data_IF_391814622578
#
_entry.id   IF_391814622578
#
_cell.length_a   1.000
_cell.length_b   1.000
_cell.length_c   1.000
_cell.angle_alpha   90.00
_cell.angle_beta   90.00
_cell.angle_gamma   90.00
#
_symmetry.space_group_name_H-M   'P 1'
#
loop_
_entity.id
_entity.type
_entity.pdbx_description
1 polymer ?
#
# COMPACT_ATOMS: atom_id res chain seq x y z
N UNK A 1 -24.35 51.25 35.05
CA UNK A 1 -24.57 50.03 34.23
C UNK A 1 -22.87 49.84 34.14
N UNK A 2 -22.49 48.68 34.43
CA UNK A 2 -21.22 48.34 34.29
C UNK A 2 -20.68 47.89 32.94
N UNK A 3 -19.96 48.27 31.99
CA UNK A 3 -19.27 47.99 30.71
C UNK A 3 -18.58 46.58 31.18
N UNK A 4 -19.14 45.77 30.53
CA UNK A 4 -18.87 44.10 29.88
C UNK A 4 -17.17 44.43 29.28
N UNK A 5 -16.03 44.18 29.82
CA UNK A 5 -14.63 44.59 29.29
C UNK A 5 -14.74 43.00 28.95
N UNK A 6 -14.70 42.59 27.42
CA UNK A 6 -14.29 41.71 26.65
C UNK A 6 -13.06 41.26 26.96
N UNK A 7 -12.33 40.32 27.64
CA UNK A 7 -10.93 40.02 26.93
C UNK A 7 -11.07 39.09 25.70
N UNK A 8 -9.86 39.33 25.14
CA UNK A 8 -9.73 38.72 23.86
C UNK A 8 -9.24 37.48 24.11
N UNK A 9 -10.42 35.91 23.81
CA UNK A 9 -9.75 34.68 23.96
C UNK A 9 -9.01 34.91 23.01
N UNK A 10 -7.68 34.46 23.68
CA UNK A 10 -6.62 33.90 22.08
C UNK A 10 -6.96 32.31 21.92
N UNK A 11 -7.88 32.40 20.41
CA UNK A 11 -7.50 31.10 19.85
C UNK A 11 -6.79 30.47 19.41
N UNK A 12 -6.99 29.42 20.27
CA UNK A 12 -5.72 28.48 19.98
C UNK A 12 -6.17 28.04 18.41
N UNK A 13 -5.04 28.42 17.35
CA UNK A 13 -5.15 27.61 15.99
C UNK A 13 -4.72 26.94 16.54
N UNK A 14 -4.97 24.83 16.52
CA UNK A 14 -4.33 23.75 16.63
C UNK A 14 -3.79 23.61 15.87
N UNK A 15 -2.82 23.76 14.89
CA UNK A 15 -2.12 23.66 13.95
C UNK A 15 -1.60 22.38 13.77
N UNK A 16 -2.34 21.39 12.94
CA UNK A 16 -2.08 19.97 12.65
C UNK A 16 -0.45 19.77 12.20
N UNK A 17 0.21 18.97 13.05
CA UNK A 17 1.93 18.61 12.27
C UNK A 17 1.10 17.28 11.42
N UNK A 18 0.80 17.02 10.27
CA UNK A 18 1.15 16.37 9.39
C UNK A 18 2.45 15.68 9.53
N UNK A 19 2.77 14.47 10.12
CA UNK A 19 4.00 13.64 10.24
C UNK A 19 3.94 13.43 9.12
N UNK A 20 4.87 13.02 8.13
CA UNK A 20 5.21 12.93 7.31
C UNK A 20 5.20 10.93 7.05
N UNK A 21 4.40 10.71 5.90
CA UNK A 21 3.85 9.44 5.25
C UNK A 21 5.21 8.56 6.07
N UNK A 22 5.07 7.81 6.73
CA UNK A 22 6.45 6.88 6.72
C UNK A 22 5.95 5.25 6.02
N UNK A 23 6.27 4.73 5.15
CA UNK A 23 6.96 3.66 4.39
C UNK A 23 6.09 2.03 5.64
N UNK A 24 5.36 1.48 5.82
CA UNK A 24 5.13 0.50 6.62
C UNK A 24 6.29 -0.29 6.30
N UNK A 25 6.96 -0.76 7.71
CA UNK A 25 7.88 -1.91 7.87
C UNK A 25 7.95 -3.44 6.90
N UNK A 26 7.25 -3.39 6.44
CA UNK A 26 7.04 -4.39 5.59
C UNK A 26 7.43 -4.71 4.38
N UNK A 27 7.26 -3.08 4.22
CA UNK A 27 7.81 -2.30 2.72
C UNK A 27 9.50 -2.25 2.99
N UNK A 28 10.19 -1.29 3.81
CA UNK A 28 11.21 -1.42 3.73
C UNK A 28 11.95 -3.25 4.09
N UNK A 29 11.40 -4.48 4.56
CA UNK A 29 11.75 -5.60 4.49
C UNK A 29 11.97 -5.94 3.38
N UNK A 30 11.47 -5.83 2.44
CA UNK A 30 11.06 -6.27 1.15
C UNK A 30 12.16 -5.51 -0.08
N UNK A 31 12.56 -4.01 0.10
CA UNK A 31 13.08 -3.54 -0.37
C UNK A 31 14.66 -4.28 0.12
N UNK A 32 15.08 -3.91 1.45
CA UNK A 32 16.58 -4.64 1.57
C UNK A 32 16.70 -6.10 1.08
N UNK A 33 15.59 -7.27 1.43
CA UNK A 33 15.80 -8.77 0.67
C UNK A 33 15.83 -8.26 -0.84
N UNK A 34 15.45 -7.26 -1.73
CA UNK A 34 15.70 -7.31 -3.06
C UNK A 34 17.00 -6.44 -3.16
N UNK A 35 17.08 -5.49 -2.31
CA UNK A 35 18.49 -4.86 -2.80
C UNK A 35 19.86 -5.81 -2.67
N UNK A 36 19.97 -6.71 -1.55
CA UNK A 36 20.38 -7.86 -1.90
C UNK A 36 20.58 -9.03 -2.43
N UNK A 37 19.55 -8.80 -3.18
CA UNK A 37 19.49 -10.09 -4.34
C UNK A 37 20.03 -9.39 -5.59
N UNK A 38 19.63 -7.80 -6.07
CA UNK A 38 20.74 -7.59 -7.08
C UNK A 38 22.07 -7.00 -6.64
N UNK A 39 22.24 -6.89 -5.57
CA UNK A 39 23.28 -6.43 -5.63
C UNK A 39 24.69 -7.76 -4.75
N UNK A 40 23.58 -9.11 -5.27
CA UNK A 40 24.86 -10.35 -5.42
C UNK A 40 25.45 -10.24 -7.26
N UNK A 41 26.69 -10.17 -7.50
CA UNK A 41 26.90 -9.76 -8.19
C UNK A 41 26.75 -10.96 -9.08
N UNK A 42 26.39 -10.97 -10.57
CA UNK A 42 26.36 -11.94 -11.89
C UNK A 42 27.56 -12.36 -12.19
N UNK A 43 28.03 -12.70 -11.26
CA UNK A 43 29.43 -13.66 -11.72
C UNK A 43 29.03 -15.08 -12.68
N UNK A 44 29.40 -14.98 -13.94
CA UNK A 44 29.49 -15.64 -15.08
C UNK A 44 29.97 -16.80 -14.96
N UNK A 45 30.77 -17.38 -13.68
CA UNK A 45 30.70 -18.53 -13.38
C UNK A 45 29.27 -19.21 -12.11
N UNK A 46 28.14 -19.30 -13.01
CA UNK A 46 27.38 -19.73 -11.86
C UNK A 46 27.28 -21.08 -11.01
N UNK A 47 27.97 -21.51 -10.06
CA UNK A 47 28.16 -22.70 -9.19
C UNK A 47 26.45 -22.50 -8.95
N UNK A 48 26.05 -24.64 -8.57
CA UNK A 48 24.83 -24.54 -8.28
C UNK A 48 24.45 -23.85 -6.57
N UNK A 49 25.71 -23.55 -5.79
CA UNK A 49 25.55 -23.21 -4.88
C UNK A 49 24.98 -21.66 -4.28
N UNK A 50 25.68 -20.78 -5.61
CA UNK A 50 25.08 -19.96 -6.00
C UNK A 50 23.37 -19.79 -6.36
N UNK A 51 23.14 -20.17 -7.57
CA UNK A 51 22.07 -20.63 -8.11
C UNK A 51 20.71 -20.80 -6.50
N UNK A 52 21.31 -21.90 -5.80
CA UNK A 52 20.62 -22.21 -4.57
C UNK A 52 20.38 -21.46 -3.76
N UNK A 53 21.20 -20.41 -3.57
CA UNK A 53 21.04 -19.79 -2.32
C UNK A 53 20.13 -18.13 -3.40
N UNK A 54 20.09 -17.90 -4.43
CA UNK A 54 19.53 -16.94 -5.29
C UNK A 54 18.11 -17.29 -5.02
N UNK A 55 17.69 -18.18 -5.29
CA UNK A 55 16.39 -18.99 -5.40
C UNK A 55 15.80 -19.06 -3.77
N UNK A 56 16.77 -19.59 -2.31
CA UNK A 56 16.32 -19.13 -1.55
C UNK A 56 15.86 -17.85 -1.19
N UNK A 57 16.85 -16.92 -1.30
CA UNK A 57 16.22 -15.57 -1.28
C UNK A 57 15.17 -14.92 -2.13
N UNK A 58 14.57 -15.80 -3.22
CA UNK A 58 13.49 -15.35 -4.27
C UNK A 58 12.43 -15.39 -3.11
N UNK A 59 12.48 -16.91 -2.92
CA UNK A 59 11.33 -17.52 -1.99
C UNK A 59 11.19 -16.69 -0.67
N UNK A 60 12.06 -15.93 0.33
CA UNK A 60 11.85 -15.24 1.47
C UNK A 60 11.28 -13.70 0.80
N UNK A 61 12.08 -13.32 -0.38
CA UNK A 61 10.88 -12.16 -0.97
C UNK A 61 9.42 -12.71 -1.12
N UNK A 62 9.39 -13.45 -2.17
CA UNK A 62 7.64 -13.82 -2.47
C UNK A 62 6.90 -14.13 -0.66
N UNK A 63 7.40 -14.81 0.52
CA UNK A 63 7.28 -15.00 1.47
C UNK A 63 6.36 -13.37 2.08
N UNK A 64 7.43 -12.55 2.12
CA UNK A 64 7.25 -10.87 2.48
C UNK A 64 6.14 -10.34 1.72
N UNK A 65 5.93 -10.58 0.68
CA UNK A 65 5.15 -10.29 0.16
C UNK A 65 3.64 -10.65 0.11
N UNK A 66 3.68 -12.17 0.28
CA UNK A 66 2.35 -12.88 0.15
C UNK A 66 2.08 -12.46 2.57
N UNK A 67 2.87 -12.10 3.24
CA UNK A 67 2.68 -11.48 4.49
C UNK A 67 2.03 -10.13 4.48
N UNK A 68 2.75 -9.20 3.36
CA UNK A 68 2.38 -7.87 3.11
C UNK A 68 0.81 -8.00 2.78
N UNK A 69 0.18 -8.71 1.85
CA UNK A 69 -0.83 -8.98 1.12
C UNK A 69 -2.18 -9.65 2.13
N UNK A 70 -1.83 -10.14 3.41
CA UNK A 70 -2.23 -10.78 4.32
C UNK A 70 -2.63 -9.84 5.01
N UNK A 71 -1.75 -8.73 5.38
CA UNK A 71 -2.65 -7.63 5.88
C UNK A 71 -4.05 -7.01 5.61
N UNK A 72 -4.50 -6.91 7.10
CA UNK A 72 -6.16 -6.79 6.67
C UNK A 72 -6.23 -5.21 5.93
N UNK A 73 -5.43 -4.20 6.60
CA UNK A 73 -5.52 -2.68 5.23
C UNK A 73 -5.42 -2.92 4.16
N UNK A 74 -3.90 -3.94 3.89
CA UNK A 74 -3.58 -3.85 2.34
C UNK A 74 -4.84 -4.61 1.82
N UNK A 75 -5.79 -6.03 2.22
CA UNK A 75 -6.72 -6.41 1.45
C UNK A 75 -7.59 -5.44 1.55
N UNK A 76 -8.13 -4.78 2.86
CA UNK A 76 -9.44 -3.82 2.47
C UNK A 76 -9.01 -2.67 1.08
N UNK A 77 -7.67 -2.53 1.55
CA UNK A 77 -7.62 -1.72 0.19
C UNK A 77 -7.47 -2.05 -1.61
N UNK A 78 -7.54 -3.09 -1.01
CA UNK A 78 -7.50 -4.32 -2.76
C UNK A 78 -9.01 -4.32 -3.15
N UNK A 79 -9.41 -4.82 -1.65
CA UNK A 79 -11.34 -4.71 -1.91
C UNK A 79 -11.93 -3.61 -2.32
N UNK A 80 -11.62 -2.41 -1.96
CA UNK A 80 -11.94 -1.12 -1.87
C UNK A 80 -11.47 -0.65 -3.66
N UNK A 81 -10.31 -0.89 -3.99
CA UNK A 81 -10.04 -0.88 -5.25
C UNK A 81 -10.67 -1.61 -6.62
N UNK A 82 -10.84 -2.73 -6.01
CA UNK A 82 -12.06 -4.01 -6.87
C UNK A 82 -13.49 -3.32 -6.99
N UNK A 83 -14.17 -3.33 -5.84
CA UNK A 83 -15.42 -1.92 -6.08
C UNK A 83 -15.49 -0.99 -6.92
N UNK A 84 -14.17 -0.42 -6.93
CA UNK A 84 -14.40 1.36 -7.84
C UNK A 84 -13.79 0.45 -9.01
N UNK A 85 -13.63 -0.55 -9.33
CA UNK A 85 -13.22 -0.76 -10.70
C UNK A 85 -14.51 -1.37 -11.40
N UNK A 86 -15.29 -2.09 -9.93
CA UNK A 86 -16.62 -2.75 -10.54
C UNK A 86 -17.35 -1.41 -9.94
N UNK A 87 -17.58 -0.38 -11.03
CA UNK A 87 -18.62 0.85 -10.46
C UNK A 87 -20.16 0.09 -10.44
N UNK A 88 -20.91 0.05 -9.79
CA UNK A 88 -22.28 -0.36 -9.89
C UNK A 88 -22.83 0.52 -10.89
N UNK A 89 -22.67 1.61 -11.45
CA UNK A 89 -22.87 2.24 -12.65
C UNK A 89 -22.28 1.30 -13.67
N UNK A 90 -21.56 0.57 -14.39
CA UNK A 90 -21.22 -0.45 -15.37
C UNK A 90 -22.23 -1.12 -15.05
N UNK A 91 -22.52 -1.77 -14.02
CA UNK A 91 -23.33 -2.99 -14.09
C UNK A 91 -25.21 -2.81 -14.28
N UNK A 92 -25.37 -1.58 -13.72
CA UNK A 92 -26.13 -0.83 -14.40
C UNK A 92 -26.68 -0.45 -15.93
N UNK A 93 -25.39 -0.10 -16.40
CA UNK A 93 -25.07 0.58 -17.80
C UNK A 93 -25.60 -1.43 -18.80
N UNK A 94 -25.08 -1.93 -18.51
CA UNK A 94 -24.76 -3.46 -18.67
C UNK A 94 -26.33 -3.94 -18.88
N UNK A 95 -27.14 -3.92 -17.74
CA UNK A 95 -28.01 -4.42 -17.77
C UNK A 95 -29.27 -3.51 -18.22
N UNK A 96 -28.86 -1.58 -18.99
CA UNK A 96 -29.66 -1.56 -19.71
C UNK A 96 -29.12 -1.88 -20.87
N UNK A 97 -27.79 -2.07 -21.55
CA UNK A 97 -27.85 -2.37 -22.56
C UNK A 97 -28.16 -3.92 -23.33
N UNK A 98 -28.75 -4.77 -22.15
CA UNK A 98 -29.27 -6.13 -22.50
C UNK A 98 -29.90 -6.09 -22.35
N UNK A 99 -31.58 -5.29 -21.65
CA UNK A 99 -32.53 -5.15 -22.11
C UNK A 99 -33.07 -4.37 -23.49
N UNK A 100 -32.16 -3.27 -24.29
CA UNK A 100 -32.77 -2.83 -25.14
C UNK A 100 -32.41 -3.41 -26.26
N UNK A 101 -32.06 -4.96 -26.09
CA UNK A 101 -32.17 -5.80 -27.35
C UNK A 101 -33.38 -6.27 -27.63
N UNK A 102 -34.20 -6.12 -26.91
CA UNK A 102 -35.38 -7.04 -26.61
C UNK A 102 -36.79 -5.90 -27.26
#
# INVERSE_FOLDING_TARGET
MPVLSTKPTRSYNVRSISFPARSHPSMGKIEERLNKLSSTEISSLANAETIRARLSSLAEIYKCIEDLLNLPLTRQALAKHQEEKWNPQILEDLHKVANLSR
#
